data_IF_374506474246
#
_entry.id   IF_374506474246
#
_cell.length_a   1.000
_cell.length_b   1.000
_cell.length_c   1.000
_cell.angle_alpha   90.00
_cell.angle_beta   90.00
_cell.angle_gamma   90.00
#
_symmetry.space_group_name_H-M   'P 1'
#
loop_
_entity.id
_entity.type
_entity.pdbx_description
1 polymer ?
#
# COMPACT_ATOMS: atom_id res chain seq x y z
N UNK A 1 -18.03 19.40 -6.69
CA UNK A 1 -16.91 20.58 -6.05
C UNK A 1 -16.00 20.82 -6.86
N UNK A 2 -15.97 22.48 -7.15
CA UNK A 2 -15.16 23.23 -7.59
C UNK A 2 -13.96 22.87 -7.88
N UNK A 3 -12.77 22.98 -8.72
CA UNK A 3 -11.51 22.47 -8.77
C UNK A 3 -10.33 23.24 -7.66
N UNK A 4 -11.15 24.65 -7.51
CA UNK A 4 -10.35 26.05 -6.65
C UNK A 4 -10.87 25.09 -5.24
N UNK A 5 -12.10 24.55 -4.67
CA UNK A 5 -12.01 24.16 -3.58
C UNK A 5 -11.44 22.86 -2.90
N UNK A 6 -11.08 21.86 -4.60
CA UNK A 6 -10.11 20.88 -3.69
C UNK A 6 -8.73 21.37 -4.36
N UNK A 7 -8.34 22.38 -4.77
CA UNK A 7 -6.89 22.85 -4.51
C UNK A 7 -6.66 23.86 -3.13
N UNK A 8 -7.45 24.47 -2.77
CA UNK A 8 -7.36 24.86 -1.43
C UNK A 8 -7.48 23.79 -0.56
N UNK A 9 -8.36 22.94 -0.14
CA UNK A 9 -8.25 21.63 0.38
C UNK A 9 -7.11 20.96 0.44
N UNK A 10 -6.85 20.86 -0.21
CA UNK A 10 -5.14 19.47 -0.78
C UNK A 10 -3.99 20.87 -0.28
N UNK A 11 -4.47 22.02 -0.28
CA UNK A 11 -3.25 22.82 -0.16
C UNK A 11 -2.95 23.42 1.42
N UNK A 12 -4.18 23.07 1.91
CA UNK A 12 -4.49 23.83 3.56
C UNK A 12 -3.99 22.15 4.27
N UNK A 13 -4.47 20.90 3.98
CA UNK A 13 -3.94 19.84 4.24
C UNK A 13 -2.67 19.62 4.31
N UNK A 14 -2.30 20.19 3.39
CA UNK A 14 -0.51 19.92 2.89
C UNK A 14 0.41 21.08 4.20
N UNK A 15 -0.29 21.83 4.56
CA UNK A 15 0.29 22.79 5.38
C UNK A 15 0.10 22.15 6.64
N UNK A 16 -1.23 21.81 6.94
CA UNK A 16 -1.24 21.44 8.34
C UNK A 16 -0.45 20.01 8.39
N UNK A 17 -0.26 19.64 7.69
CA UNK A 17 0.45 18.28 7.61
C UNK A 17 1.89 18.31 8.19
N UNK A 18 2.39 19.40 7.55
CA UNK A 18 3.90 20.19 7.93
C UNK A 18 3.99 20.66 9.07
N UNK A 19 3.01 21.38 9.30
CA UNK A 19 2.67 21.93 10.54
C UNK A 19 2.77 21.04 11.54
N UNK A 20 1.74 19.96 11.68
CA UNK A 20 1.70 19.26 12.38
C UNK A 20 3.01 18.15 12.96
N UNK A 21 3.98 17.84 11.64
CA UNK A 21 4.97 17.48 11.70
C UNK A 21 6.29 18.28 12.51
N UNK A 22 5.99 19.59 12.75
CA UNK A 22 6.78 20.61 12.83
C UNK A 22 6.73 20.39 14.76
N UNK A 23 5.18 19.81 15.04
CA UNK A 23 5.27 19.81 16.53
C UNK A 23 5.56 18.43 17.31
N UNK A 24 6.08 17.25 16.47
CA UNK A 24 6.08 15.79 16.52
C UNK A 24 7.81 15.81 16.96
N UNK A 25 8.68 15.89 15.92
CA UNK A 25 10.31 16.22 16.02
C UNK A 25 10.66 16.21 14.97
N UNK A 26 11.89 16.92 14.59
CA UNK A 26 12.94 16.99 13.56
C UNK A 26 13.19 16.35 12.48
N UNK A 27 12.93 14.67 12.95
CA UNK A 27 13.08 14.19 11.46
C UNK A 27 11.37 14.03 11.01
N UNK A 28 10.85 13.58 11.61
CA UNK A 28 9.13 14.18 10.56
C UNK A 28 8.98 14.98 10.09
N UNK A 29 9.55 16.55 10.74
CA UNK A 29 9.65 17.78 10.46
C UNK A 29 10.07 18.19 9.09
N UNK A 30 11.72 17.31 8.68
CA UNK A 30 12.15 17.71 7.63
C UNK A 30 11.65 16.58 6.41
N UNK A 31 11.44 15.26 6.83
CA UNK A 31 10.75 14.07 5.64
C UNK A 31 9.68 14.58 5.20
N UNK A 32 8.64 15.66 6.07
CA UNK A 32 7.10 15.96 5.66
C UNK A 32 7.70 16.35 3.95
N UNK A 33 7.87 16.85 3.56
CA UNK A 33 7.91 17.74 2.19
C UNK A 33 8.92 16.34 1.72
N UNK A 34 9.29 14.95 1.55
CA UNK A 34 9.50 14.15 0.84
C UNK A 34 8.40 13.10 0.64
N UNK A 35 7.51 13.17 2.45
CA UNK A 35 6.58 12.21 2.31
C UNK A 35 4.90 13.03 1.02
N UNK A 36 5.00 14.23 1.09
CA UNK A 36 4.57 14.96 0.22
C UNK A 36 4.55 15.01 -1.16
N UNK A 37 6.05 15.25 -1.39
CA UNK A 37 6.33 14.59 -3.04
C UNK A 37 6.00 13.51 -3.08
N UNK A 38 5.98 12.29 -2.55
CA UNK A 38 5.34 11.21 -3.07
C UNK A 38 4.37 10.87 -3.28
N UNK A 39 3.25 11.58 -2.36
CA UNK A 39 1.84 11.52 -2.26
C UNK A 39 1.42 12.10 -3.47
N UNK A 40 1.69 13.73 -3.57
CA UNK A 40 1.29 14.34 -4.46
C UNK A 40 1.52 13.91 -6.10
N UNK A 41 2.65 13.22 -5.90
CA UNK A 41 3.74 13.03 -7.44
C UNK A 41 2.55 11.59 -7.86
N UNK A 42 2.74 10.60 -7.09
CA UNK A 42 1.92 9.42 -7.32
C UNK A 42 1.04 9.48 -8.31
N UNK A 43 -0.15 10.49 -8.55
CA UNK A 43 -1.40 10.64 -9.25
C UNK A 43 -0.94 11.45 -10.54
N UNK A 44 0.31 11.78 -11.07
CA UNK A 44 1.14 11.90 -12.07
C UNK A 44 1.57 10.57 -12.82
N UNK A 45 2.21 9.67 -12.22
CA UNK A 45 2.85 8.70 -12.54
C UNK A 45 2.32 7.83 -14.20
N UNK A 46 1.00 7.34 -14.17
CA UNK A 46 0.70 6.93 -14.87
C UNK A 46 0.43 7.62 -16.24
N UNK A 47 0.98 8.98 -16.51
CA UNK A 47 1.31 9.51 -18.07
C UNK A 47 2.73 9.26 -18.26
N UNK A 48 3.13 8.71 -17.77
CA UNK A 48 5.02 8.47 -18.40
C UNK A 48 5.54 6.96 -17.72
N UNK A 49 4.99 6.13 -16.79
CA UNK A 49 5.32 4.94 -16.52
C UNK A 49 4.35 4.04 -15.66
N UNK A 50 4.25 2.70 -16.03
CA UNK A 50 3.36 1.26 -15.89
C UNK A 50 3.86 1.44 -14.42
N UNK A 51 5.05 1.49 -13.97
CA UNK A 51 5.05 1.57 -12.77
C UNK A 51 4.32 2.34 -11.56
N UNK A 52 4.02 2.67 -11.76
CA UNK A 52 2.67 3.54 -11.21
C UNK A 52 1.76 3.23 -9.79
N UNK A 53 1.64 1.65 -10.24
CA UNK A 53 1.02 1.35 -8.98
C UNK A 53 2.19 0.61 -7.84
N UNK A 54 3.57 0.57 -7.69
CA UNK A 54 4.99 0.94 -7.36
C UNK A 54 5.07 1.91 -6.34
N UNK A 55 4.60 3.56 -7.40
CA UNK A 55 4.62 4.93 -6.46
C UNK A 55 3.41 4.93 -5.66
N UNK A 56 2.16 4.70 -6.54
CA UNK A 56 1.45 4.58 -5.10
C UNK A 56 1.16 3.51 -4.48
N UNK A 57 2.08 2.41 -3.95
CA UNK A 57 2.34 1.82 -2.78
C UNK A 57 3.44 1.99 -2.13
N UNK A 58 4.08 2.93 -2.64
CA UNK A 58 5.77 3.52 -2.03
C UNK A 58 4.53 4.67 -0.96
N UNK A 59 3.60 5.41 -1.61
CA UNK A 59 2.96 6.36 -0.79
C UNK A 59 2.31 5.95 0.49
N UNK A 60 1.79 5.13 0.66
CA UNK A 60 0.69 4.17 1.15
C UNK A 60 2.13 3.17 2.15
N UNK A 61 3.55 2.71 1.60
CA UNK A 61 4.59 2.86 2.67
C UNK A 61 5.27 3.43 3.37
N UNK A 62 4.87 4.73 3.36
CA UNK A 62 5.35 5.94 4.25
C UNK A 62 4.43 5.18 5.79
N UNK A 63 3.64 5.13 5.74
CA UNK A 63 2.83 5.14 7.42
C UNK A 63 3.31 4.39 7.88
N UNK A 64 4.00 2.98 7.64
CA UNK A 64 4.54 2.02 9.02
C UNK A 64 5.64 3.32 9.80
N UNK A 65 6.68 3.32 8.40
CA UNK A 65 8.06 4.14 9.28
C UNK A 65 7.64 5.42 9.34
N UNK A 66 6.61 6.08 8.97
CA UNK A 66 6.18 7.24 9.76
C UNK A 66 5.91 7.37 10.88
N UNK A 67 5.19 6.16 11.51
CA UNK A 67 4.44 5.93 12.54
C UNK A 67 5.18 5.84 13.56
N UNK A 68 6.48 4.88 13.36
CA UNK A 68 7.35 4.61 14.20
C UNK A 68 8.38 5.47 14.46
N UNK A 69 8.42 6.42 13.08
CA UNK A 69 9.18 7.98 13.33
C UNK A 69 8.82 8.98 13.99
N UNK A 70 7.57 8.90 14.06
CA UNK A 70 6.82 10.06 14.87
C UNK A 70 6.80 9.81 16.54
N UNK A 71 7.02 8.38 16.68
CA UNK A 71 7.24 8.29 18.21
C UNK A 71 8.45 8.15 18.83
N UNK A 72 9.16 7.61 17.94
CA UNK A 72 11.01 7.30 18.33
C UNK A 72 11.90 8.46 18.17
N UNK A 73 11.82 8.87 16.91
CA UNK A 73 12.55 9.98 16.26
C UNK A 73 13.65 8.96 16.10
N UNK A 74 13.93 7.96 15.58
CA UNK A 74 14.89 6.90 14.84
C UNK A 74 14.33 6.11 14.13
N UNK A 75 15.20 6.15 13.77
CA UNK A 75 14.73 4.66 12.09
C UNK A 75 15.54 3.23 12.74
N UNK A 76 14.61 2.42 12.14
CA UNK A 76 15.01 0.80 12.29
C UNK A 76 14.20 0.22 11.40
N UNK A 77 15.18 -1.43 11.32
CA UNK A 77 14.80 -2.27 10.27
C UNK A 77 13.32 -2.69 10.14
N UNK A 78 12.76 -2.74 11.51
CA UNK A 78 11.37 -3.51 11.52
C UNK A 78 10.05 -2.90 11.14
N UNK A 79 10.44 -1.82 11.51
CA UNK A 79 9.26 -0.67 10.64
C UNK A 79 9.27 -0.56 8.89
N UNK A 80 10.85 -0.73 8.55
CA UNK A 80 10.83 -0.74 6.95
C UNK A 80 10.60 -2.01 6.83
N UNK A 81 10.85 -2.82 7.35
CA UNK A 81 10.16 -4.29 6.60
C UNK A 81 8.71 -4.44 6.82
N UNK A 82 7.91 -3.92 7.34
CA UNK A 82 6.56 -3.36 7.66
C UNK A 82 6.26 -2.72 6.22
N UNK A 83 7.15 -1.68 5.82
CA UNK A 83 6.96 -0.70 4.74
C UNK A 83 7.08 -1.35 3.95
N UNK A 84 7.99 -2.20 3.77
CA UNK A 84 8.26 -3.25 2.56
C UNK A 84 6.85 -4.37 2.21
N UNK A 85 6.57 -4.60 3.57
CA UNK A 85 5.60 -5.34 3.30
C UNK A 85 3.98 -4.42 2.76
N UNK A 86 3.88 -3.48 3.05
CA UNK A 86 2.74 -2.38 2.49
C UNK A 86 2.92 -2.25 1.13
N UNK A 87 4.22 -1.96 1.05
CA UNK A 87 4.74 -1.50 -0.62
C UNK A 87 3.87 -2.46 -1.34
N UNK A 88 4.70 -3.56 -1.19
CA UNK A 88 4.67 -5.00 -2.66
C UNK A 88 2.65 -5.42 -1.89
N UNK A 89 2.14 -5.17 -1.14
CA UNK A 89 0.99 -5.27 -0.84
C UNK A 89 -0.27 -4.52 -1.46
N UNK A 90 0.05 -3.11 -1.42
CA UNK A 90 -0.69 -2.22 -2.31
C UNK A 90 -0.48 -2.30 -3.32
N UNK A 91 0.70 -2.36 -3.96
CA UNK A 91 0.85 -2.24 -5.33
C UNK A 91 0.55 -3.47 -5.75
N UNK A 92 0.22 -5.04 -5.51
CA UNK A 92 -0.33 -5.80 -5.74
C UNK A 92 -1.95 -5.74 -6.22
N UNK A 93 -2.48 -5.43 -5.22
CA UNK A 93 -3.47 -5.21 -5.47
C UNK A 93 -4.57 -4.05 -5.82
N UNK A 94 -3.56 -2.76 -6.15
CA UNK A 94 -3.63 -1.74 -6.83
C UNK A 94 -3.59 -2.11 -8.60
N UNK A 95 -3.00 -3.16 -8.72
CA UNK A 95 -2.77 -3.98 -10.31
C UNK A 95 -4.23 -4.50 -10.30
N UNK A 96 -4.50 -5.53 -9.38
CA UNK A 96 -6.08 -6.06 -9.43
C UNK A 96 -6.86 -5.04 -9.77
N UNK A 97 -6.92 -4.36 -8.79
CA UNK A 97 -7.86 -2.73 -9.11
C UNK A 97 -7.98 -2.55 -10.70
N UNK A 98 -6.95 -2.33 -10.39
CA UNK A 98 -6.34 -1.42 -11.86
C UNK A 98 -7.22 -2.42 -13.59
N UNK A 99 -7.22 -3.87 -13.58
CA UNK A 99 -7.68 -4.16 -14.75
C UNK A 99 -8.69 -4.20 -15.32
N UNK A 100 -9.54 -3.05 -14.27
CA UNK A 100 -11.08 -2.47 -14.99
C UNK A 100 -11.02 -1.36 -15.77
N UNK A 101 -9.54 -0.70 -15.41
CA UNK A 101 -9.37 0.34 -16.53
C UNK A 101 -8.37 -0.23 -17.56
N UNK A 102 -8.22 -1.21 -17.73
CA UNK A 102 -7.25 -1.49 -19.02
C UNK A 102 -7.50 -0.90 -20.28
N UNK A 103 -9.10 -1.09 -20.62
CA UNK A 103 -9.23 -0.87 -21.62
C UNK A 103 -9.11 0.80 -21.70
N UNK A 104 -9.84 1.71 -21.00
CA UNK A 104 -9.67 3.54 -20.80
C UNK A 104 -8.40 3.77 -20.81
N UNK A 105 -7.51 2.95 -20.12
CA UNK A 105 -6.19 3.18 -20.28
C UNK A 105 -5.33 3.63 -20.87
N UNK A 106 -5.67 2.49 -21.94
CA UNK A 106 -4.78 2.54 -23.36
C UNK A 106 -5.73 2.78 -24.51
N UNK A 107 -7.13 3.39 -24.43
CA UNK A 107 -7.47 4.68 -24.95
C UNK A 107 -7.40 5.94 -24.86
N UNK A 108 -6.58 6.34 -23.83
CA UNK A 108 -6.30 7.35 -23.37
C UNK A 108 -4.49 7.23 -23.00
N UNK A 109 -4.05 6.55 -23.39
CA UNK A 109 -2.66 6.36 -23.96
C UNK A 109 -1.90 6.71 -22.08
N UNK A 110 -2.72 5.94 -21.29
CA UNK A 110 -1.83 5.90 -19.69
C UNK A 110 -1.16 4.27 -19.92
N UNK A 111 0.04 4.41 -18.69
CA UNK A 111 0.50 3.18 -18.60
C UNK A 111 0.58 2.80 -17.56
N UNK A 112 -0.25 1.43 -17.04
CA UNK A 112 -0.45 1.04 -16.10
C UNK A 112 -0.16 -0.82 -16.61
N UNK A 113 0.51 -1.01 -15.82
CA UNK A 113 0.67 -2.72 -15.81
C UNK A 113 -0.22 -3.25 -16.57
N UNK A 114 -1.56 -3.27 -16.16
CA UNK A 114 -2.72 -4.15 -17.30
C UNK A 114 -2.80 -3.30 -18.53
N UNK A 115 -2.14 -1.85 -19.01
CA UNK A 115 -2.62 -1.52 -20.01
C UNK A 115 -1.81 -2.25 -21.22
N UNK A 116 -0.19 -2.08 -20.26
CA UNK A 116 0.80 -2.36 -21.33
C UNK A 116 0.66 -4.01 -21.07
N UNK A 117 0.94 -5.01 -20.24
CA UNK A 117 0.88 -6.56 -20.56
C UNK A 117 -0.53 -7.08 -20.51
N UNK A 118 -1.55 -6.62 -20.03
CA UNK A 118 -2.96 -7.17 -20.14
C UNK A 118 -2.88 -8.07 -18.89
N UNK A 119 -4.22 -8.48 -18.89
CA UNK A 119 -4.99 -8.96 -17.74
C UNK A 119 -4.05 -9.86 -17.01
N UNK A 120 -3.95 -10.88 -18.16
CA UNK A 120 -3.02 -11.97 -17.07
C UNK A 120 -1.68 -12.13 -16.85
N UNK A 121 -0.96 -11.36 -17.88
CA UNK A 121 0.39 -10.98 -17.18
C UNK A 121 0.52 -10.25 -15.97
N UNK A 122 -0.70 -9.05 -16.19
CA UNK A 122 -0.64 -8.61 -14.47
C UNK A 122 -1.04 -8.96 -13.53
N UNK A 123 -2.17 -9.62 -13.38
CA UNK A 123 -2.00 -10.68 -12.45
C UNK A 123 -0.77 -11.09 -11.93
N UNK A 124 -0.31 -11.66 -12.50
CA UNK A 124 1.27 -12.44 -12.62
C UNK A 124 2.12 -11.62 -11.88
N UNK A 125 2.43 -10.29 -12.48
CA UNK A 125 2.95 -9.38 -11.45
C UNK A 125 2.16 -8.97 -10.29
N UNK A 126 1.06 -8.69 -9.94
CA UNK A 126 0.50 -9.22 -8.63
C UNK A 126 0.62 -10.50 -7.52
N UNK A 127 0.63 -11.22 -7.79
CA UNK A 127 1.21 -12.51 -7.40
C UNK A 127 2.34 -12.23 -7.06
N UNK A 128 3.65 -12.04 -7.97
CA UNK A 128 4.67 -12.07 -7.50
C UNK A 128 4.78 -10.64 -6.74
N UNK A 129 3.87 -9.90 -6.14
CA UNK A 129 4.02 -8.68 -5.74
C UNK A 129 3.58 -9.24 -4.00
N UNK A 130 2.57 -9.91 -4.25
CA UNK A 130 1.71 -10.47 -2.88
C UNK A 130 2.69 -11.35 -2.60
N UNK A 131 3.55 -12.35 -3.00
CA UNK A 131 4.28 -13.14 -2.35
C UNK A 131 5.62 -12.12 -2.17
N UNK A 132 5.96 -11.23 -2.69
CA UNK A 132 6.98 -10.89 -1.64
C UNK A 132 6.76 -9.87 -0.25
N UNK A 133 5.34 -9.40 -0.41
CA UNK A 133 4.50 -8.65 0.48
C UNK A 133 4.53 -10.15 1.68
N UNK A 134 4.19 -11.48 1.31
CA UNK A 134 4.30 -12.41 2.33
C UNK A 134 5.67 -12.83 2.95
N UNK A 135 6.48 -12.76 1.92
CA UNK A 135 8.14 -12.94 2.67
C UNK A 135 8.63 -11.80 3.71
N UNK A 136 7.75 -10.64 3.03
CA UNK A 136 8.40 -9.78 4.32
C UNK A 136 7.66 -9.45 5.65
N UNK A 137 6.61 -9.64 5.47
CA UNK A 137 5.85 -10.15 7.12
C UNK A 137 5.94 -10.77 7.50
N UNK A 138 6.48 -12.69 7.31
CA UNK A 138 6.93 -13.73 7.93
C UNK A 138 8.00 -13.14 8.37
N UNK A 139 9.33 -12.38 7.14
CA UNK A 139 10.45 -12.10 7.75
C UNK A 139 10.16 -11.11 8.86
N UNK A 140 9.57 -10.06 8.96
CA UNK A 140 9.56 -9.10 10.18
C UNK A 140 8.72 -9.77 11.32
N UNK A 141 7.97 -10.42 11.33
CA UNK A 141 7.43 -12.04 12.15
C UNK A 141 9.08 -12.45 13.05
N UNK A 142 9.63 -12.95 12.71
CA UNK A 142 11.11 -13.72 12.67
C UNK A 142 12.54 -12.43 13.55
N UNK A 143 12.62 -11.36 12.60
CA UNK A 143 13.38 -10.55 13.28
C UNK A 143 12.80 -9.58 14.25
N UNK A 144 11.14 -9.12 14.28
CA UNK A 144 10.99 -9.08 15.72
C UNK A 144 10.67 -9.71 16.61
N UNK A 145 10.87 -11.05 16.52
CA UNK A 145 10.66 -12.31 17.41
C UNK A 145 9.03 -11.94 18.13
N UNK A 146 8.17 -12.36 17.40
CA UNK A 146 6.65 -11.96 17.78
C UNK A 146 6.39 -13.46 18.05
N UNK A 147 5.59 -13.29 18.78
CA UNK A 147 4.07 -14.63 19.66
C UNK A 147 3.37 -14.86 18.24
N UNK A 148 3.11 -15.81 18.90
CA UNK A 148 1.82 -16.63 17.98
C UNK A 148 0.89 -16.23 17.64
N UNK A 149 -0.02 -15.11 18.21
CA UNK A 149 -0.61 -14.37 17.87
C UNK A 149 -0.17 -13.65 16.69
N UNK A 150 1.01 -12.93 16.99
CA UNK A 150 1.32 -12.63 15.20
C UNK A 150 1.46 -12.82 14.30
N UNK A 151 1.57 -14.63 14.26
CA UNK A 151 1.61 -15.48 13.58
C UNK A 151 0.04 -16.06 13.27
N UNK A 152 -0.70 -16.29 14.00
CA UNK A 152 -2.03 -16.28 13.18
C UNK A 152 -2.43 -14.98 12.70
N UNK A 153 -2.29 -13.62 12.69
CA UNK A 153 -2.34 -13.00 11.99
C UNK A 153 -2.14 -12.73 10.61
N UNK A 154 -0.71 -13.17 10.36
CA UNK A 154 -0.27 -13.48 9.35
C UNK A 154 -0.44 -14.34 8.83
N UNK A 155 -1.05 -15.76 8.99
CA UNK A 155 -1.49 -16.94 8.39
C UNK A 155 -3.17 -15.63 7.82
N UNK A 156 -3.82 -14.91 8.62
CA UNK A 156 -5.22 -14.80 8.31
C UNK A 156 -4.56 -13.61 6.81
N UNK A 157 -3.63 -12.86 6.94
CA UNK A 157 -3.05 -11.93 5.70
C UNK A 157 -2.94 -12.35 4.71
N UNK A 158 -1.85 -13.12 4.54
CA UNK A 158 -1.63 -14.27 3.80
C UNK A 158 -2.93 -15.16 3.11
N UNK A 159 -3.47 -15.25 3.98
CA UNK A 159 -4.75 -15.94 3.27
C UNK A 159 -5.66 -15.41 2.21
N UNK A 160 -5.52 -14.15 2.76
CA UNK A 160 -6.85 -12.62 1.96
C UNK A 160 -5.96 -12.74 0.98
N UNK A 161 -4.56 -12.43 1.09
CA UNK A 161 -3.72 -12.37 -0.24
C UNK A 161 -4.45 -13.68 -1.30
N UNK A 162 -4.24 -14.75 -1.03
CA UNK A 162 -3.94 -16.01 -1.99
C UNK A 162 -5.54 -16.06 -2.08
N UNK A 163 -6.70 -15.59 -1.36
CA UNK A 163 -8.55 -15.47 -1.19
C UNK A 163 -8.36 -14.35 -2.76
N UNK A 164 -7.77 -13.52 -2.34
CA UNK A 164 -7.93 -12.38 -3.71
C UNK A 164 -7.99 -12.70 -5.11
N UNK A 165 -6.44 -13.84 -5.58
CA UNK A 165 -5.86 -14.39 -6.86
C UNK A 165 -6.90 -15.42 -6.97
N UNK A 166 -7.66 -15.97 -6.11
CA UNK A 166 -8.49 -17.04 -6.48
C UNK A 166 -9.69 -17.28 -6.86
N UNK A 167 -10.48 -15.89 -6.52
CA UNK A 167 -11.55 -15.21 -7.02
C UNK A 167 -11.44 -14.51 -8.18
N UNK A 168 -10.25 -13.17 -8.51
CA UNK A 168 -10.37 -12.64 -9.76
C UNK A 168 -9.40 -13.49 -10.86
N UNK A 169 -10.09 -13.51 -12.12
CA UNK A 169 -10.09 -13.91 -13.00
C UNK A 169 -9.95 -13.14 -14.39
N UNK A 170 -8.91 -13.25 -15.03
CA UNK A 170 -8.48 -12.32 -16.04
C UNK A 170 -9.70 -12.53 -17.30
N UNK A 171 -10.33 -13.39 -17.25
CA UNK A 171 -11.45 -13.33 -18.01
C UNK A 171 -12.89 -12.81 -17.06
N UNK A 172 -12.94 -13.13 -15.64
CA UNK A 172 -14.02 -12.66 -14.75
C UNK A 172 -13.65 -11.52 -13.76
N UNK A 173 -13.68 -10.18 -14.16
CA UNK A 173 -13.56 -9.25 -13.26
C UNK A 173 -14.65 -8.96 -12.38
N UNK A 174 -15.53 -9.38 -12.24
CA UNK A 174 -17.19 -9.17 -11.21
C UNK A 174 -16.86 -9.51 -9.98
N UNK A 175 -15.43 -9.76 -9.68
CA UNK A 175 -15.38 -10.06 -8.22
C UNK A 175 -14.30 -9.35 -7.94
N UNK A 176 -13.47 -7.91 -8.41
CA UNK A 176 -12.52 -7.24 -8.33
C UNK A 176 -13.23 -6.57 -7.10
N UNK A 177 -14.18 -5.95 -6.74
CA UNK A 177 -13.94 -4.93 -5.52
C UNK A 177 -13.94 -5.50 -4.68
N UNK A 178 -14.75 -7.15 -4.60
CA UNK A 178 -14.66 -7.95 -3.34
C UNK A 178 -12.99 -7.93 -2.60
N UNK A 179 -12.53 -8.67 -3.96
CA UNK A 179 -10.83 -8.72 -3.58
C UNK A 179 -10.69 -7.50 -3.03
N UNK A 180 -10.73 -5.95 -3.60
CA UNK A 180 -9.98 -4.70 -3.44
C UNK A 180 -10.67 -4.49 -2.22
N UNK A 181 -11.91 -4.10 -1.92
CA UNK A 181 -12.33 -3.75 -0.77
C UNK A 181 -12.45 -4.14 0.51
N UNK A 182 -13.41 -5.64 0.41
CA UNK A 182 -13.68 -6.37 1.73
C UNK A 182 -12.45 -7.59 1.63
N UNK A 183 -11.75 -7.84 0.67
CA UNK A 183 -10.58 -8.65 1.21
C UNK A 183 -8.95 -7.86 1.89
N UNK A 184 -8.93 -6.92 1.22
CA UNK A 184 -7.96 -5.93 2.02
C UNK A 184 -8.22 -5.13 3.44
N UNK A 185 -9.40 -4.93 3.59
CA UNK A 185 -10.05 -4.70 5.17
C UNK A 185 -10.25 -5.52 5.75
N UNK A 186 -10.05 -6.90 5.49
CA UNK A 186 -10.66 -7.69 6.54
C UNK A 186 -8.79 -8.09 7.05
N UNK A 187 -7.81 -8.22 5.82
CA UNK A 187 -6.77 -8.59 5.57
C UNK A 187 -6.12 -8.02 6.97
N UNK A 188 -6.43 -6.24 6.83
CA UNK A 188 -5.57 -4.93 7.55
C UNK A 188 -6.27 -4.75 9.08
N UNK A 189 -7.42 -4.92 9.05
CA UNK A 189 -8.28 -4.93 10.57
C UNK A 189 -7.87 -6.08 11.26
N UNK A 190 -7.65 -8.04 10.75
CA UNK A 190 -7.28 -8.63 11.76
C UNK A 190 -6.08 -8.73 11.94
N UNK A 191 -5.14 -8.51 11.04
CA UNK A 191 -3.73 -8.53 11.55
C UNK A 191 -3.53 -7.49 12.56
N UNK A 192 -3.90 -5.94 11.84
CA UNK A 192 -3.91 -5.30 13.34
C UNK A 192 -4.00 -5.62 14.76
N UNK A 193 -5.42 -6.22 14.78
CA UNK A 193 -6.16 -6.90 16.04
C UNK A 193 -5.02 -7.64 16.46
N UNK A 194 -4.52 -9.05 15.73
CA UNK A 194 -3.49 -9.82 16.33
C UNK A 194 -2.20 -9.54 16.47
N UNK A 195 -1.63 -8.25 15.74
CA UNK A 195 0.24 -7.84 16.19
C UNK A 195 -0.63 -6.99 17.85
N UNK A 196 -1.76 -6.30 17.58
CA UNK A 196 -1.73 -5.46 19.26
C UNK A 196 -1.93 -6.71 19.93
N UNK A 197 -2.89 -7.87 19.80
CA UNK A 197 -2.71 -9.19 21.21
C UNK A 197 -1.23 -9.49 21.55
N UNK A 198 -0.47 -9.29 20.44
CA UNK A 198 0.54 -10.08 20.49
C UNK A 198 1.80 -9.10 21.71
N UNK A 199 1.41 -8.13 21.45
CA UNK A 199 1.91 -6.69 22.00
C UNK A 199 1.13 -6.84 23.61
N UNK A 200 0.79 -7.16 23.92
CA UNK A 200 -0.24 -7.07 25.18
C UNK A 200 -0.26 -8.55 25.49
N UNK A 201 -0.53 -9.65 25.15
CA UNK A 201 -0.41 -11.03 25.86
C UNK A 201 0.62 -11.66 25.45
#
# INVERSE_FOLDING_TARGET
ISEKNALAFTIISCLLFVACTFFINPICFYLSPVALFVILFYSYTKRFTALCHLVLGLGLSLAPIGAYLAVTGQFDWLPLLFSFTVLFWVSGFDIIYALQDEEFDKENQLHSIPSILGKAKALRVSELLHVLSGICVVYAGVYGKFGYWYWAGVVVFIGMLIYQHSIVKPTDLRRVNIAFMTANGIASVVFSIFVLLDLFF
#
